data_IF_786887185455
#
_entry.id   IF_786887185455
#
_cell.length_a   1.000
_cell.length_b   1.000
_cell.length_c   1.000
_cell.angle_alpha   90.00
_cell.angle_beta   90.00
_cell.angle_gamma   90.00
#
_symmetry.space_group_name_H-M   'P 1'
#
loop_
_entity.id
_entity.type
_entity.pdbx_description
1 polymer ?
#
# COMPACT_ATOMS: atom_id res chain seq x y z
N UNK A 1 -19.41 -10.47 0.29
CA UNK A 1 -17.89 -10.51 0.39
C UNK A 1 -17.04 -10.86 -0.79
N UNK A 2 -16.40 -9.47 -1.20
CA UNK A 2 -15.88 -9.23 -2.60
C UNK A 2 -14.20 -9.50 -2.14
N UNK A 3 -13.79 -10.23 -2.99
CA UNK A 3 -12.17 -10.46 -3.03
C UNK A 3 -11.69 -9.30 -3.59
N UNK A 4 -10.44 -9.29 -2.50
CA UNK A 4 -9.26 -8.10 -2.83
C UNK A 4 -8.99 -8.77 -4.76
N UNK A 5 -9.12 -7.68 -5.69
CA UNK A 5 -8.65 -7.54 -6.98
C UNK A 5 -7.85 -6.74 -7.53
N UNK A 6 -7.35 -6.43 -8.71
CA UNK A 6 -7.29 -5.30 -9.27
C UNK A 6 -8.34 -4.47 -9.80
N UNK A 7 -9.52 -4.59 -9.99
CA UNK A 7 -10.74 -4.31 -10.33
C UNK A 7 -11.76 -3.79 -9.28
N UNK A 8 -11.65 -4.11 -7.68
CA UNK A 8 -11.82 -3.58 -6.99
C UNK A 8 -11.03 -2.41 -6.40
N UNK A 9 -10.08 -2.22 -6.49
CA UNK A 9 -8.62 -1.05 -6.64
C UNK A 9 -9.61 -0.16 -7.22
N UNK A 10 -9.47 -0.24 -8.59
CA UNK A 10 -9.86 0.36 -9.73
C UNK A 10 -11.00 1.36 -9.14
N UNK A 11 -12.09 0.16 -8.66
CA UNK A 11 -13.48 0.40 -9.11
C UNK A 11 -13.76 1.93 -8.22
N UNK A 12 -12.62 1.79 -6.75
CA UNK A 12 -12.71 3.17 -6.22
C UNK A 12 -11.91 4.08 -5.99
N UNK A 13 -10.73 4.03 -6.64
CA UNK A 13 -10.01 4.81 -7.15
C UNK A 13 -10.62 5.56 -8.27
N UNK A 14 -11.14 4.91 -9.98
CA UNK A 14 -11.98 5.67 -10.55
C UNK A 14 -13.13 6.65 -9.94
N UNK A 15 -13.72 6.47 -8.95
CA UNK A 15 -14.94 7.34 -8.33
C UNK A 15 -14.13 8.25 -7.42
N UNK A 16 -12.84 8.69 -7.77
CA UNK A 16 -11.82 9.43 -6.41
C UNK A 16 -12.34 9.28 -5.02
N UNK A 17 -11.98 7.81 -4.70
CA UNK A 17 -12.19 7.56 -3.28
C UNK A 17 -11.04 6.93 -2.80
N UNK A 18 -10.05 7.75 -2.51
CA UNK A 18 -8.87 7.20 -2.00
C UNK A 18 -8.80 5.84 -1.16
N UNK A 19 -8.01 4.51 -0.80
CA UNK A 19 -8.31 3.70 -0.20
C UNK A 19 -6.95 3.90 1.00
N UNK A 20 -7.22 3.72 2.54
CA UNK A 20 -6.32 3.49 3.89
C UNK A 20 -6.14 1.46 3.58
N UNK A 21 -4.74 1.37 3.31
CA UNK A 21 -4.54 -0.44 3.57
C UNK A 21 -3.08 -0.28 4.33
N UNK A 22 -2.98 -1.48 4.72
CA UNK A 22 -1.83 -2.04 5.34
C UNK A 22 -1.08 -2.78 4.10
N UNK A 23 0.03 -3.05 3.77
CA UNK A 23 0.81 -4.17 2.95
C UNK A 23 2.21 -4.33 3.46
N UNK A 24 2.51 -5.15 2.98
CA UNK A 24 3.70 -5.61 2.79
C UNK A 24 4.97 -4.82 2.47
N UNK A 25 5.47 -4.10 3.45
CA UNK A 25 6.50 -3.13 2.92
C UNK A 25 7.95 -3.72 2.85
N UNK A 26 8.61 -4.86 2.97
CA UNK A 26 9.71 -5.60 2.33
C UNK A 26 9.04 -5.79 0.86
N UNK A 27 7.60 -5.97 1.00
CA UNK A 27 7.65 -6.89 -0.24
C UNK A 27 7.35 -5.58 -1.29
N UNK A 28 6.86 -4.71 -1.36
CA UNK A 28 6.24 -3.60 -1.95
C UNK A 28 7.89 -2.76 -2.11
N UNK A 29 8.73 -2.47 -1.61
CA UNK A 29 10.00 -1.71 -1.75
C UNK A 29 11.18 -2.65 -2.42
N UNK A 30 11.21 -3.81 -2.08
CA UNK A 30 11.68 -4.94 -2.34
C UNK A 30 13.16 -5.11 -1.15
N UNK A 31 13.07 -3.95 -0.31
CA UNK A 31 14.14 -3.93 0.95
C UNK A 31 14.05 -5.40 1.36
N UNK A 32 15.46 -5.39 2.41
CA UNK A 32 15.83 -6.65 3.36
C UNK A 32 14.89 -6.68 3.99
N UNK A 33 14.69 -7.97 4.49
CA UNK A 33 13.72 -7.60 6.13
C UNK A 33 14.28 -7.28 7.21
N UNK A 34 14.20 -7.32 8.39
CA UNK A 34 14.59 -6.70 9.29
C UNK A 34 14.77 -6.89 10.41
N UNK A 35 15.44 -7.08 11.52
CA UNK A 35 15.53 -7.73 12.76
C UNK A 35 16.52 -6.71 13.57
N UNK A 36 15.76 -7.33 15.10
CA UNK A 36 15.72 -6.34 16.32
C UNK A 36 14.74 -5.62 16.67
N UNK A 37 15.06 -4.63 18.13
CA UNK A 37 13.58 -4.56 19.12
C UNK A 37 13.77 -2.68 18.73
N UNK A 38 15.06 -2.34 19.63
CA UNK A 38 15.10 -1.01 19.25
C UNK A 38 16.00 -0.14 18.42
N UNK A 39 16.80 -1.17 17.60
CA UNK A 39 17.39 -0.64 16.70
C UNK A 39 17.18 -1.48 15.19
N UNK A 40 16.40 -1.48 14.25
CA UNK A 40 16.14 -1.87 13.20
C UNK A 40 17.44 -2.03 12.31
N UNK A 41 18.06 -3.40 12.48
CA UNK A 41 18.77 -3.87 10.75
C UNK A 41 18.20 -4.51 10.22
N UNK A 42 18.90 -4.12 8.62
CA UNK A 42 18.87 -5.45 7.56
C UNK A 42 19.27 -6.29 7.67
N UNK A 43 18.59 -7.73 7.94
CA UNK A 43 19.05 -9.06 7.48
C UNK A 43 18.09 -10.19 6.67
N UNK A 44 18.56 -10.39 5.99
CA UNK A 44 17.32 -11.24 4.69
C UNK A 44 17.30 -12.85 5.29
N UNK A 45 18.29 -12.78 5.85
CA UNK A 45 18.05 -14.38 6.65
C UNK A 45 17.67 -14.61 7.59
N UNK A 46 17.52 -14.06 8.53
CA UNK A 46 17.39 -13.97 10.11
C UNK A 46 16.06 -13.27 10.53
N UNK A 47 16.37 -12.15 9.78
CA UNK A 47 15.10 -11.00 9.91
C UNK A 47 13.54 -11.15 9.25
N UNK A 48 12.48 -10.46 9.79
CA UNK A 48 11.09 -10.44 9.82
C UNK A 48 10.52 -9.83 8.51
N UNK A 49 9.59 -9.90 8.03
CA UNK A 49 9.15 -9.23 7.17
C UNK A 49 8.29 -7.68 7.40
N UNK A 50 8.69 -6.50 7.12
CA UNK A 50 7.51 -5.54 7.83
C UNK A 50 6.63 -4.95 6.51
N UNK A 51 5.73 -4.58 7.70
CA UNK A 51 4.20 -3.93 7.22
C UNK A 51 4.62 -2.74 7.62
N UNK A 52 3.75 -2.05 6.26
CA UNK A 52 3.43 0.33 6.51
C UNK A 52 2.01 0.35 5.59
N UNK A 53 1.76 1.21 6.16
CA UNK A 53 0.47 2.02 6.13
C UNK A 53 0.67 2.88 4.96
N UNK A 54 -0.24 2.64 4.06
CA UNK A 54 -0.29 3.73 2.56
C UNK A 54 -1.80 4.10 2.35
N UNK A 55 -1.80 5.31 1.31
CA UNK A 55 -3.11 6.07 0.90
C UNK A 55 -3.13 5.64 -0.94
N UNK A 56 -4.13 4.65 -1.40
CA UNK A 56 -3.78 4.78 -3.02
C UNK A 56 -4.79 5.55 -3.16
N UNK A 57 -4.26 6.87 -4.08
CA UNK A 57 -5.00 7.86 -4.15
C UNK A 57 -5.21 8.05 -5.80
N UNK A 58 -5.04 7.25 -6.95
CA UNK A 58 -5.17 7.16 -8.03
C UNK A 58 -5.15 5.98 -9.18
N UNK A 59 -5.67 5.84 -10.06
CA UNK A 59 -5.67 5.03 -10.85
C UNK A 59 -4.83 5.07 -12.28
N UNK A 60 -4.00 4.27 -13.29
CA UNK A 60 -4.18 4.42 -14.49
C UNK A 60 -4.56 3.51 -15.38
N UNK A 61 -5.44 3.63 -16.64
CA UNK A 61 -5.68 2.75 -16.87
C UNK A 61 -5.24 1.90 -18.13
N UNK A 62 -4.14 2.55 -18.63
CA UNK A 62 -3.50 2.63 -19.83
C UNK A 62 -2.62 2.32 -19.17
N UNK A 63 -1.49 2.60 -18.27
CA UNK A 63 -0.61 1.89 -17.81
C UNK A 63 -0.62 0.93 -16.35
N UNK A 64 -2.05 0.59 -16.29
CA UNK A 64 -2.14 -0.63 -15.12
C UNK A 64 -1.30 0.36 -13.70
N UNK A 65 -1.37 1.22 -13.24
CA UNK A 65 -0.86 1.54 -12.13
C UNK A 65 -1.57 2.35 -10.86
N UNK A 66 -1.49 2.22 -9.96
CA UNK A 66 -2.04 2.64 -8.80
C UNK A 66 -1.04 3.78 -8.30
N UNK A 67 -1.19 5.34 -7.81
CA UNK A 67 -0.37 5.89 -7.44
C UNK A 67 -0.63 5.70 -5.85
N UNK A 68 0.31 5.53 -5.09
CA UNK A 68 0.47 5.23 -3.82
C UNK A 68 1.07 7.04 -2.91
N UNK A 69 0.17 7.14 -2.21
CA UNK A 69 0.63 8.13 -0.86
C UNK A 69 1.38 7.33 -0.13
N UNK A 70 2.90 7.86 0.36
CA UNK A 70 3.48 6.87 1.15
C UNK A 70 3.96 7.66 2.20
N UNK A 71 3.78 7.71 3.50
CA UNK A 71 4.53 8.92 4.63
C UNK A 71 6.04 8.37 4.62
N UNK A 72 6.69 7.12 3.95
CA UNK A 72 7.70 6.39 4.62
C UNK A 72 8.96 7.82 3.63
N UNK A 73 9.82 8.40 4.58
CA UNK A 73 10.45 9.43 3.97
C UNK A 73 11.98 8.03 4.14
N UNK A 74 12.15 7.62 2.79
CA UNK A 74 13.01 6.23 2.94
C UNK A 74 14.44 7.00 2.40
N UNK A 75 13.93 7.98 0.94
CA UNK A 75 15.00 8.29 -0.16
C UNK A 75 14.40 9.32 -1.46
N UNK A 76 13.59 8.98 -1.72
CA UNK A 76 12.86 10.36 -2.84
C UNK A 76 12.13 11.21 -1.96
N UNK A 77 12.31 12.64 -2.92
CA UNK A 77 11.22 13.71 -2.37
C UNK A 77 10.13 13.32 -2.69
N UNK A 78 9.79 12.34 -3.48
CA UNK A 78 8.21 12.66 -3.55
C UNK A 78 7.54 11.41 -3.32
N UNK A 79 7.17 11.38 -1.87
CA UNK A 79 5.81 10.81 -0.87
C UNK A 79 4.48 10.13 -1.95
N UNK A 80 4.69 10.56 -3.29
CA UNK A 80 3.52 10.38 -4.49
C UNK A 80 4.01 9.89 -5.39
N UNK A 81 4.41 8.50 -5.74
CA UNK A 81 4.45 7.68 -6.75
C UNK A 81 3.92 6.64 -7.77
N UNK A 82 3.53 6.13 -8.29
CA UNK A 82 2.92 5.03 -9.34
C UNK A 82 3.96 3.68 -9.48
N UNK A 83 2.83 2.83 -9.35
CA UNK A 83 3.41 1.36 -9.08
C UNK A 83 2.39 0.42 -10.02
N UNK A 84 2.41 -0.42 -10.70
CA UNK A 84 1.91 -1.51 -11.16
C UNK A 84 1.06 -2.00 -9.74
N UNK A 85 -0.67 -1.99 -10.29
CA UNK A 85 -2.04 -2.15 -9.77
C UNK A 85 -1.38 -3.82 -9.42
N UNK A 86 -0.69 -4.77 -9.66
CA UNK A 86 -0.52 -6.06 -9.29
C UNK A 86 0.48 -6.06 -7.90
N UNK A 87 1.62 -5.16 -8.29
CA UNK A 87 2.59 -5.34 -7.34
C UNK A 87 1.72 -4.62 -6.29
N UNK A 88 1.10 -3.63 -6.09
CA UNK A 88 0.13 -3.47 -4.83
C UNK A 88 -0.65 -4.53 -4.47
N UNK A 89 -1.31 -5.09 -5.32
CA UNK A 89 -2.21 -6.30 -5.03
C UNK A 89 -1.63 -6.91 -4.39
N UNK A 90 -0.37 -7.86 -4.49
CA UNK A 90 0.09 -8.33 -3.76
C UNK A 90 0.66 -8.53 -2.50
N UNK A 91 1.47 -6.85 -2.17
CA UNK A 91 1.57 -6.11 -1.15
C UNK A 91 0.70 -6.57 -0.24
N UNK A 92 -0.44 -5.64 -0.73
CA UNK A 92 -1.89 -5.85 1.00
C UNK A 92 -1.89 -7.36 0.89
N UNK A 93 -2.52 -8.26 -0.13
CA UNK A 93 -2.50 -10.19 0.02
C UNK A 93 -1.25 -10.70 1.00
N UNK A 94 -0.12 -10.18 0.85
CA UNK A 94 1.61 -10.81 2.01
C UNK A 94 1.08 -10.15 3.33
N UNK A 95 -0.21 -9.27 3.59
CA UNK A 95 -0.53 -8.72 4.96
C UNK A 95 0.79 -8.73 6.21
N UNK A 96 1.37 -8.29 6.68
CA UNK A 96 2.63 -8.29 7.52
C UNK A 96 1.96 -7.83 8.79
N UNK A 97 1.02 -7.16 8.98
CA UNK A 97 0.37 -6.75 10.31
C UNK A 97 -0.91 -6.80 10.61
N UNK A 98 -1.95 -6.86 9.72
CA UNK A 98 -2.59 -7.07 9.96
C UNK A 98 -3.97 -8.28 9.66
N UNK A 99 -3.17 -8.91 8.60
CA UNK A 99 -3.64 -10.66 8.46
C UNK A 99 -4.76 -10.22 7.54
N UNK A 100 -5.27 -9.56 7.31
CA UNK A 100 -6.83 -9.33 7.54
C UNK A 100 -7.11 -8.31 5.75
N UNK A 101 -6.05 -8.15 5.55
CA UNK A 101 -6.14 -7.39 3.88
C UNK A 101 -7.06 -6.10 4.08
N UNK A 102 -7.19 -5.32 5.34
CA UNK A 102 -8.18 -4.75 5.53
C UNK A 102 -8.13 -3.50 4.47
N UNK A 103 -8.99 -3.15 3.45
CA UNK A 103 -9.76 -1.52 2.64
C UNK A 103 -10.32 -0.55 3.40
N UNK A 104 -10.01 0.59 3.82
CA UNK A 104 -10.76 1.65 4.45
C UNK A 104 -10.80 2.70 3.01
N UNK A 105 -11.76 2.75 2.82
CA UNK A 105 -12.40 3.48 1.36
C UNK A 105 -12.76 4.70 2.33
N UNK A 106 -11.85 5.75 1.82
CA UNK A 106 -12.01 7.43 2.50
C UNK A 106 -13.39 8.36 1.41
N UNK A 107 -14.28 8.63 1.86
CA UNK A 107 -14.85 9.40 1.41
C UNK A 107 -14.65 10.91 1.51
N UNK A 108 -15.35 11.36 0.83
CA UNK A 108 -15.12 13.23 0.46
C UNK A 108 -16.28 14.02 2.35
N UNK A 109 -16.08 14.51 2.96
CA UNK A 109 -16.91 15.38 3.94
C UNK A 109 -17.76 15.64 2.78
N UNK A 110 -19.05 14.87 3.30
CA UNK A 110 -20.18 15.55 3.28
C UNK A 110 -20.29 17.36 3.14
N UNK A 111 -20.74 17.78 1.85
CA UNK A 111 -20.93 19.67 1.59
C UNK A 111 -22.07 19.32 3.32
N UNK A 112 -21.65 20.14 3.90
CA UNK A 112 -22.62 20.69 4.69
C UNK A 112 -23.15 22.09 4.39
N UNK A 113 -24.21 21.61 4.02
CA UNK A 113 -25.59 22.44 3.10
C UNK A 113 -25.92 23.28 4.20
#
# INVERSE_FOLDING_TARGET
MEDLSPRLLRRWLEQRRPILTGLSATFLYRSAREIGDEVLREDDLHGLPTGHFVVLCGYDREERKVRVADPFERRSSEQLYWLPVERVTNSILLGVLTYDANLLVLDPPEERA
#
